data_IF_522831137668
#
_entry.id   IF_522831137668
#
_cell.length_a   1.000
_cell.length_b   1.000
_cell.length_c   1.000
_cell.angle_alpha   90.00
_cell.angle_beta   90.00
_cell.angle_gamma   90.00
#
_symmetry.space_group_name_H-M   'P 1'
#
loop_
_entity.id
_entity.type
_entity.pdbx_description
1 polymer ?
#
# COMPACT_ATOMS: atom_id res chain seq x y z
N UNK A 1 23.32 18.07 79.15
CA UNK A 1 23.22 16.95 78.49
C UNK A 1 24.94 16.60 78.25
N UNK A 2 25.68 15.48 78.58
CA UNK A 2 27.31 15.63 78.27
C UNK A 2 27.35 14.88 76.96
N UNK A 3 27.93 15.79 75.77
CA UNK A 3 28.11 15.18 74.33
C UNK A 3 29.25 15.11 74.21
N UNK A 4 30.38 14.72 74.98
CA UNK A 4 31.60 14.34 74.70
C UNK A 4 31.74 12.63 75.76
N UNK A 5 32.73 11.54 75.00
CA UNK A 5 33.23 10.58 75.18
C UNK A 5 32.69 9.54 74.27
N UNK A 6 33.37 9.42 72.80
CA UNK A 6 32.91 8.30 72.42
C UNK A 6 33.95 8.84 70.68
N UNK A 7 35.13 8.64 70.96
CA UNK A 7 35.95 8.59 69.59
C UNK A 7 36.47 7.31 70.10
N UNK A 8 36.58 6.49 69.06
CA UNK A 8 37.58 5.53 68.77
C UNK A 8 38.93 5.67 69.20
N UNK A 9 39.46 4.86 69.93
CA UNK A 9 41.26 4.46 70.09
C UNK A 9 41.53 4.33 68.36
N UNK A 10 42.22 4.86 67.75
CA UNK A 10 42.61 4.57 67.05
C UNK A 10 44.25 3.31 67.06
N UNK A 11 44.44 2.45 66.50
CA UNK A 11 45.24 1.95 67.07
C UNK A 11 46.44 2.18 65.55
N UNK A 12 47.86 2.79 65.91
CA UNK A 12 48.85 2.78 64.65
C UNK A 12 49.09 1.85 64.23
N UNK A 13 48.37 1.38 62.93
CA UNK A 13 48.99 0.09 62.20
C UNK A 13 50.69 0.77 61.46
N UNK A 14 51.15 -0.26 62.07
CA UNK A 14 52.72 -0.36 62.03
C UNK A 14 52.92 0.01 60.00
N UNK A 15 53.60 0.69 59.15
CA UNK A 15 54.11 1.04 58.32
C UNK A 15 54.04 -0.53 57.51
N UNK A 16 52.87 -0.77 56.50
CA UNK A 16 52.90 -1.54 55.37
C UNK A 16 53.49 -1.50 54.45
N UNK A 17 54.81 -1.75 54.04
CA UNK A 17 55.41 -2.28 52.85
C UNK A 17 54.56 -1.79 51.70
N UNK A 18 55.21 -0.27 51.43
CA UNK A 18 53.98 0.65 50.30
C UNK A 18 54.59 -0.59 48.82
N UNK A 19 53.69 -1.68 49.04
CA UNK A 19 53.10 -2.08 47.85
C UNK A 19 51.71 -1.71 47.87
N UNK A 20 51.72 -0.65 46.95
CA UNK A 20 50.31 -0.16 46.16
C UNK A 20 49.53 -1.36 45.56
N UNK A 21 48.71 -2.43 45.99
CA UNK A 21 48.18 -2.89 45.14
C UNK A 21 46.94 -1.66 44.21
N UNK A 22 48.12 -1.57 42.94
CA UNK A 22 47.28 -0.51 41.95
C UNK A 22 46.21 -1.54 41.07
N UNK A 23 44.75 -1.46 41.96
CA UNK A 23 43.92 -2.29 41.11
C UNK A 23 44.01 -1.52 39.76
N UNK A 24 44.78 -2.40 38.72
CA UNK A 24 44.45 -2.13 37.68
C UNK A 24 43.12 -2.77 36.84
N UNK A 25 42.31 -1.29 36.99
CA UNK A 25 41.31 -1.74 36.09
C UNK A 25 41.13 -1.48 35.02
N UNK A 26 41.00 -3.54 34.41
CA UNK A 26 41.87 -4.18 33.08
C UNK A 26 41.27 -3.04 32.45
N UNK A 27 41.72 -2.58 31.49
CA UNK A 27 41.16 -1.90 30.28
C UNK A 27 40.13 -2.96 29.57
N UNK A 28 38.88 -2.94 29.22
CA UNK A 28 38.16 -4.34 28.62
C UNK A 28 39.33 -4.58 27.25
N UNK A 29 39.46 -5.75 27.51
CA UNK A 29 40.42 -7.04 26.28
C UNK A 29 39.61 -6.13 25.07
N UNK A 30 40.59 -5.22 24.16
CA UNK A 30 40.49 -5.27 22.53
C UNK A 30 39.69 -5.84 22.08
N UNK A 31 40.09 -6.99 22.17
CA UNK A 31 39.24 -8.24 21.39
C UNK A 31 37.81 -8.36 21.45
N UNK A 32 37.09 -7.81 22.98
CA UNK A 32 35.40 -7.76 22.92
C UNK A 32 34.81 -6.42 22.20
N UNK A 33 35.78 -5.07 21.76
CA UNK A 33 35.58 -4.27 20.85
C UNK A 33 35.32 -4.41 19.78
N UNK A 34 36.26 -5.42 19.41
CA UNK A 34 36.03 -5.72 17.95
C UNK A 34 35.26 -6.73 17.49
N UNK A 35 34.61 -7.86 18.33
CA UNK A 35 33.39 -8.10 17.92
C UNK A 35 31.85 -7.79 17.96
N UNK A 36 32.03 -6.40 18.72
CA UNK A 36 30.74 -5.88 18.95
C UNK A 36 31.04 -4.91 17.99
N UNK A 37 31.83 -3.94 17.36
CA UNK A 37 31.77 -3.48 16.33
C UNK A 37 31.68 -3.97 14.57
N UNK A 38 32.12 -5.78 15.09
CA UNK A 38 31.29 -6.62 13.72
C UNK A 38 30.20 -6.73 13.88
N UNK A 39 29.46 -7.22 15.31
CA UNK A 39 27.99 -7.52 15.34
C UNK A 39 27.21 -5.76 14.72
N UNK A 40 27.57 -5.19 14.79
CA UNK A 40 26.75 -3.47 15.09
C UNK A 40 27.08 -3.60 12.90
N UNK A 41 28.13 -3.49 12.66
CA UNK A 41 28.26 -3.46 11.46
C UNK A 41 27.54 -4.54 10.61
N UNK A 42 27.03 -5.63 11.07
CA UNK A 42 26.17 -6.65 10.36
C UNK A 42 25.17 -5.99 10.83
N UNK A 43 24.82 -5.79 11.70
CA UNK A 43 23.31 -5.59 12.23
C UNK A 43 23.10 -3.71 11.42
N UNK A 44 23.85 -3.10 10.78
CA UNK A 44 23.86 -1.93 10.19
C UNK A 44 23.40 -2.46 8.54
N UNK A 45 24.60 -2.94 8.24
CA UNK A 45 24.24 -3.84 6.60
C UNK A 45 22.72 -4.48 6.41
N UNK A 46 22.16 -5.38 7.74
CA UNK A 46 20.80 -5.82 7.86
C UNK A 46 20.04 -5.01 7.54
N UNK A 47 20.00 -3.85 8.70
CA UNK A 47 19.13 -2.83 8.58
C UNK A 47 19.18 -2.30 6.97
N UNK A 48 20.33 -1.80 6.71
CA UNK A 48 20.44 -1.21 5.35
C UNK A 48 19.87 -1.82 4.25
N UNK A 49 20.31 -3.34 4.14
CA UNK A 49 19.60 -4.28 3.11
C UNK A 49 18.16 -4.49 3.63
N UNK A 50 17.38 -4.11 4.68
CA UNK A 50 16.32 -4.12 4.89
C UNK A 50 15.37 -3.00 4.52
N UNK A 51 15.95 -2.15 4.85
CA UNK A 51 15.40 -0.29 4.48
C UNK A 51 15.30 -0.33 2.87
N UNK A 52 16.26 -0.96 2.26
CA UNK A 52 16.55 -0.56 0.82
C UNK A 52 15.56 -1.62 0.13
N UNK A 53 15.45 -2.69 0.48
CA UNK A 53 14.14 -3.85 0.45
C UNK A 53 12.43 -3.36 0.21
N UNK A 54 12.48 -2.48 1.34
CA UNK A 54 11.12 -2.23 1.67
C UNK A 54 10.86 -0.19 0.59
N UNK A 55 12.33 0.38 0.65
CA UNK A 55 12.19 1.33 -0.12
C UNK A 55 11.85 1.38 -1.40
N UNK A 56 12.48 -0.18 -1.89
CA UNK A 56 12.26 -0.72 -3.55
C UNK A 56 10.68 -1.19 -3.54
N UNK A 57 10.12 -1.92 -3.08
CA UNK A 57 8.97 -2.49 -2.87
C UNK A 57 7.53 -1.48 -2.92
N UNK A 58 8.32 -0.36 -2.27
CA UNK A 58 7.47 1.05 -1.89
C UNK A 58 7.18 2.08 -3.46
N UNK A 59 8.37 2.01 -4.02
CA UNK A 59 8.72 2.27 -5.32
C UNK A 59 8.33 1.74 -6.30
N UNK A 60 8.71 0.06 -6.86
CA UNK A 60 7.46 -0.44 -7.46
C UNK A 60 6.31 -0.27 -7.27
N UNK A 61 5.94 0.82 -8.31
CA UNK A 61 4.66 1.29 -8.92
C UNK A 61 3.61 -0.04 -8.85
N UNK A 62 2.61 -0.33 -7.96
CA UNK A 62 1.93 -1.59 -8.38
C UNK A 62 1.09 -1.31 -9.81
N UNK A 63 0.92 -2.24 -10.54
CA UNK A 63 0.77 -2.17 -12.08
C UNK A 63 -0.97 -0.75 -11.99
N UNK A 64 -0.94 -0.10 -12.70
CA UNK A 64 -2.25 0.52 -12.59
C UNK A 64 -3.61 -0.44 -12.54
N UNK A 65 -4.48 -0.01 -11.82
CA UNK A 65 -5.54 -0.66 -10.95
C UNK A 65 -4.73 -2.00 -10.31
N UNK A 66 -4.12 -1.90 -9.86
CA UNK A 66 -3.51 -3.68 -8.77
C UNK A 66 -4.60 -3.73 -7.78
N UNK A 67 -4.96 -2.34 -6.96
CA UNK A 67 -6.04 -2.55 -6.12
C UNK A 67 -7.56 -3.02 -6.71
N UNK A 68 -7.80 -2.29 -8.06
CA UNK A 68 -9.46 -2.94 -8.45
C UNK A 68 -8.73 -4.39 -8.95
N UNK A 69 -7.98 -4.74 -9.78
CA UNK A 69 -7.84 -5.98 -10.10
C UNK A 69 -7.70 -6.91 -8.69
N UNK A 70 -7.17 -6.72 -7.97
CA UNK A 70 -7.72 -7.62 -6.31
C UNK A 70 -9.01 -7.30 -6.22
N UNK A 71 -9.77 -6.57 -6.15
CA UNK A 71 -11.39 -6.55 -5.57
C UNK A 71 -12.20 -6.89 -6.22
N UNK A 72 -11.97 -7.23 -7.98
CA UNK A 72 -12.81 -7.73 -8.98
C UNK A 72 -12.74 -8.64 -9.45
N UNK A 73 -13.51 -9.65 -10.17
CA UNK A 73 -13.62 -10.63 -11.02
C UNK A 73 -12.40 -10.43 -12.08
N UNK A 74 -11.75 -11.27 -12.72
CA UNK A 74 -10.94 -10.72 -14.18
C UNK A 74 -11.93 -10.23 -14.64
N UNK A 75 -10.97 -8.60 -15.66
CA UNK A 75 -11.98 -8.09 -16.10
C UNK A 75 -10.75 -7.45 -17.93
N UNK A 76 -10.77 -7.84 -18.90
CA UNK A 76 -9.80 -7.17 -19.68
C UNK A 76 -9.95 -5.47 -19.50
N UNK A 77 -10.65 -4.73 -19.23
CA UNK A 77 -11.09 -3.70 -18.70
C UNK A 77 -9.79 -2.75 -18.04
N UNK A 78 -9.58 -3.65 -16.60
CA UNK A 78 -8.43 -3.35 -15.81
C UNK A 78 -6.98 -3.41 -16.55
N UNK A 79 -6.95 -3.95 -17.31
CA UNK A 79 -5.72 -4.19 -18.68
C UNK A 79 -5.73 -3.45 -19.06
N UNK A 80 -6.08 -2.96 -20.03
CA UNK A 80 -6.12 -2.06 -21.21
C UNK A 80 -6.62 -0.48 -20.44
N UNK A 81 -6.95 -0.57 -19.16
CA UNK A 81 -7.27 1.11 -19.33
C UNK A 81 -6.76 1.66 -17.72
N UNK A 82 -5.50 2.48 -17.66
CA UNK A 82 -5.21 2.88 -16.02
C UNK A 82 -6.67 4.08 -15.96
N UNK A 83 -7.22 3.23 -14.75
CA UNK A 83 -8.38 4.29 -13.77
C UNK A 83 -7.95 5.08 -12.68
N UNK A 84 -8.39 6.05 -13.20
CA UNK A 84 -7.78 7.25 -12.22
C UNK A 84 -8.98 7.36 -10.81
N UNK A 85 -9.12 7.54 -9.67
CA UNK A 85 -9.85 7.51 -9.33
C UNK A 85 -9.84 9.10 -8.76
N UNK A 86 -11.13 9.91 -9.08
CA UNK A 86 -11.42 11.33 -8.66
C UNK A 86 -12.80 11.12 -7.24
N UNK A 87 -12.22 12.38 -6.56
CA UNK A 87 -12.76 12.61 -5.20
C UNK A 87 -14.31 13.53 -5.82
N UNK A 88 -15.12 13.26 -5.97
CA UNK A 88 -16.27 14.20 -6.38
C UNK A 88 -17.54 14.08 -5.17
N UNK A 89 -18.45 14.96 -5.22
CA UNK A 89 -19.09 15.32 -4.19
C UNK A 89 -20.19 15.46 -5.37
N UNK A 90 -21.20 14.67 -5.54
CA UNK A 90 -22.62 14.26 -6.09
C UNK A 90 -23.46 15.65 -5.44
N UNK A 91 -24.43 16.22 -6.17
CA UNK A 91 -25.57 16.93 -5.92
C UNK A 91 -26.36 15.89 -5.60
N UNK A 92 -26.98 15.06 -4.32
CA UNK A 92 -27.60 14.43 -4.04
C UNK A 92 -29.46 15.17 -3.62
N UNK A 93 -29.56 16.11 -3.83
CA UNK A 93 -30.67 16.85 -3.76
C UNK A 93 -32.06 15.87 -4.38
N UNK A 94 -32.82 16.12 -3.07
CA UNK A 94 -34.30 15.45 -3.28
C UNK A 94 -35.17 16.27 -4.65
N UNK A 95 -34.83 17.35 -4.34
CA UNK A 95 -35.63 18.37 -5.44
C UNK A 95 -35.13 19.39 -6.17
N UNK A 96 -35.05 19.58 -7.73
CA UNK A 96 -35.01 19.78 -8.78
C UNK A 96 -33.64 21.37 -8.22
N UNK A 97 -32.76 21.32 -7.48
CA UNK A 97 -32.25 22.54 -6.34
C UNK A 97 -30.85 22.19 -6.27
N UNK A 98 -30.09 23.41 -7.14
CA UNK A 98 -30.13 23.38 -8.60
C UNK A 98 -30.81 22.78 -9.69
N UNK A 99 -31.79 23.56 -10.58
CA UNK A 99 -32.53 22.80 -11.60
C UNK A 99 -31.30 22.52 -12.63
N UNK A 100 -31.28 21.23 -12.66
CA UNK A 100 -30.98 19.99 -13.60
C UNK A 100 -32.06 19.59 -15.00
N UNK A 101 -31.79 19.25 -15.89
CA UNK A 101 -32.72 18.56 -17.55
C UNK A 101 -32.92 17.55 -16.57
N UNK A 102 -32.11 16.40 -16.33
CA UNK A 102 -32.13 15.13 -16.05
C UNK A 102 -33.49 14.92 -14.83
N UNK A 103 -33.49 15.87 -14.25
CA UNK A 103 -34.74 15.52 -13.08
C UNK A 103 -35.92 16.58 -13.34
N UNK A 104 -36.18 17.32 -14.53
CA UNK A 104 -37.09 17.60 -15.29
C UNK A 104 -38.66 16.83 -15.48
N UNK A 105 -39.49 17.10 -15.54
CA UNK A 105 -40.89 16.84 -16.25
C UNK A 105 -40.64 16.16 -17.32
N UNK A 106 -41.32 14.67 -17.60
CA UNK A 106 -41.22 13.94 -19.11
C UNK A 106 -41.69 15.03 -20.22
N UNK A 107 -40.14 15.61 -20.99
CA UNK A 107 -40.40 16.36 -22.27
C UNK A 107 -39.54 16.43 -23.30
N UNK A 108 -39.60 16.34 -24.99
CA UNK A 108 -39.00 16.26 -25.48
C UNK A 108 -37.59 17.01 -25.35
N UNK A 109 -37.26 18.02 -24.48
CA UNK A 109 -35.91 18.35 -24.41
C UNK A 109 -35.05 17.86 -23.51
N UNK A 110 -36.02 17.28 -21.83
CA UNK A 110 -35.21 16.05 -21.70
C UNK A 110 -35.26 14.59 -21.86
N UNK A 111 -35.83 13.93 -23.38
CA UNK A 111 -35.50 12.58 -24.30
C UNK A 111 -34.03 12.94 -24.89
N UNK A 112 -34.03 14.48 -25.52
CA UNK A 112 -32.92 14.77 -26.42
C UNK A 112 -31.53 14.87 -25.16
N UNK A 113 -31.47 15.47 -23.95
CA UNK A 113 -30.90 15.42 -23.37
C UNK A 113 -30.09 14.16 -22.58
N UNK A 114 -31.73 12.65 -22.49
CA UNK A 114 -30.76 11.65 -22.38
C UNK A 114 -30.09 10.73 -23.14
N UNK A 115 -30.96 11.26 -24.73
CA UNK A 115 -30.49 10.69 -25.27
C UNK A 115 -28.60 11.20 -26.00
N UNK A 116 -28.36 12.09 -25.73
CA UNK A 116 -27.06 12.63 -26.12
C UNK A 116 -26.37 11.79 -24.97
N UNK A 117 -26.59 11.19 -23.91
CA UNK A 117 -25.80 11.15 -22.76
C UNK A 117 -25.98 9.30 -22.77
N UNK A 118 -26.68 8.98 -23.51
CA UNK A 118 -26.97 7.37 -23.24
C UNK A 118 -26.04 6.51 -24.43
N UNK A 119 -25.38 7.15 -25.40
CA UNK A 119 -24.58 6.75 -26.41
C UNK A 119 -23.18 5.68 -25.37
N UNK A 120 -23.88 4.69 -25.00
CA UNK A 120 -22.46 3.72 -24.02
C UNK A 120 -22.06 2.90 -25.44
N UNK A 121 -20.36 3.16 -25.50
CA UNK A 121 -19.65 2.27 -26.34
C UNK A 121 -19.57 0.93 -26.12
N UNK A 122 -19.64 0.08 -27.42
CA UNK A 122 -19.72 -1.46 -27.21
C UNK A 122 -18.02 -1.48 -26.55
N UNK A 123 -17.76 -2.77 -25.59
CA UNK A 123 -16.61 -3.11 -25.19
C UNK A 123 -16.23 -4.37 -26.10
N UNK A 124 -15.62 -4.41 -26.72
CA UNK A 124 -15.22 -5.47 -27.93
C UNK A 124 -14.19 -6.15 -26.97
N UNK A 125 -13.95 -7.69 -26.61
CA UNK A 125 -13.26 -8.30 -25.86
C UNK A 125 -13.44 -9.71 -27.03
N UNK A 126 -12.30 -10.02 -26.98
CA UNK A 126 -11.14 -11.24 -27.47
C UNK A 126 -11.89 -12.79 -27.19
N UNK A 127 -11.90 -13.53 -27.89
CA UNK A 127 -11.93 -14.99 -27.34
C UNK A 127 -10.93 -15.40 -26.04
N UNK A 128 -9.53 -15.58 -26.00
CA UNK A 128 -9.30 -15.34 -25.36
C UNK A 128 -9.55 -14.21 -23.80
N UNK A 129 -10.21 -13.55 -23.95
CA UNK A 129 -10.70 -12.52 -22.87
C UNK A 129 -11.44 -13.44 -22.65
N UNK A 130 -12.67 -13.54 -23.35
CA UNK A 130 -13.83 -14.70 -22.81
C UNK A 130 -13.89 -16.06 -21.80
N UNK A 131 -12.66 -16.86 -22.51
CA UNK A 131 -12.57 -17.87 -22.05
C UNK A 131 -11.50 -17.26 -20.27
N UNK A 132 -11.03 -16.77 -20.18
CA UNK A 132 -10.27 -15.81 -18.87
C UNK A 132 -11.11 -15.28 -17.99
N UNK A 133 -12.24 -15.23 -18.71
CA UNK A 133 -13.62 -14.88 -17.48
C UNK A 133 -14.22 -16.06 -17.27
N UNK A 134 -14.05 -17.06 -17.81
CA UNK A 134 -14.79 -18.15 -17.38
C UNK A 134 -16.09 -18.64 -18.26
N UNK A 135 -16.25 -17.87 -19.36
CA UNK A 135 -17.44 -17.95 -19.75
C UNK A 135 -17.27 -18.79 -21.13
N UNK A 136 -17.71 -19.19 -21.61
CA UNK A 136 -17.82 -20.20 -23.28
C UNK A 136 -18.19 -19.46 -24.36
N UNK A 137 -16.76 -19.32 -25.17
CA UNK A 137 -16.99 -18.45 -26.05
C UNK A 137 -17.89 -18.85 -27.51
N UNK A 138 -18.83 -20.08 -27.46
CA UNK A 138 -19.74 -20.32 -28.61
C UNK A 138 -21.42 -19.55 -28.01
N UNK A 139 -20.99 -19.13 -26.94
CA UNK A 139 -21.98 -18.55 -26.35
C UNK A 139 -21.84 -17.03 -25.99
N UNK A 140 -21.29 -16.65 -26.12
CA UNK A 140 -21.07 -15.48 -26.21
C UNK A 140 -22.04 -14.87 -27.46
N UNK A 141 -21.73 -13.24 -27.17
CA UNK A 141 -22.75 -12.18 -28.39
C UNK A 141 -22.04 -12.33 -29.16
N UNK A 142 -21.86 -12.38 -30.44
CA UNK A 142 -20.94 -11.84 -31.94
C UNK A 142 -21.62 -10.18 -32.10
N UNK A 143 -20.54 -9.76 -31.65
CA UNK A 143 -20.55 -8.17 -32.23
C UNK A 143 -20.80 -7.74 -33.86
N UNK A 144 -21.67 -7.08 -34.00
CA UNK A 144 -22.23 -7.39 -35.68
C UNK A 144 -21.05 -5.94 -36.28
N UNK A 145 -20.73 -6.86 -37.66
CA UNK A 145 -19.58 -6.33 -38.21
C UNK A 145 -19.56 -4.63 -38.40
N UNK A 146 -20.93 -4.40 -38.25
CA UNK A 146 -20.75 -2.76 -38.55
C UNK A 146 -20.52 -2.01 -37.42
N UNK A 147 -19.91 -2.39 -36.32
CA UNK A 147 -19.07 -1.91 -35.18
C UNK A 147 -18.02 -2.14 -35.42
N UNK A 148 -17.45 -2.63 -36.18
CA UNK A 148 -15.75 -2.96 -36.35
C UNK A 148 -15.12 -4.41 -36.54
N UNK A 149 -14.26 -4.79 -36.33
CA UNK A 149 -13.65 -6.40 -36.46
C UNK A 149 -14.52 -7.31 -35.45
N UNK A 150 -14.54 -8.10 -36.21
CA UNK A 150 -14.76 -9.67 -35.44
C UNK A 150 -14.75 -9.42 -34.15
N UNK A 151 -15.72 -9.15 -33.02
CA UNK A 151 -14.89 -9.05 -31.37
C UNK A 151 -16.28 -9.68 -31.02
N UNK A 152 -16.19 -10.54 -29.48
CA UNK A 152 -17.21 -10.77 -28.64
C UNK A 152 -17.87 -9.76 -27.87
N UNK A 153 -18.86 -9.87 -27.29
CA UNK A 153 -19.78 -9.18 -26.41
C UNK A 153 -20.25 -10.02 -25.07
N UNK A 154 -19.79 -9.18 -23.99
CA UNK A 154 -20.55 -9.91 -22.66
C UNK A 154 -22.07 -9.49 -23.02
N UNK A 155 -22.44 -10.83 -23.48
CA UNK A 155 -24.12 -11.15 -23.04
C UNK A 155 -24.89 -10.75 -21.42
N UNK A 156 -25.21 -9.71 -21.24
CA UNK A 156 -26.42 -10.16 -19.86
C UNK A 156 -26.93 -10.92 -19.62
N UNK A 157 -26.37 -12.29 -19.22
CA UNK A 157 -26.89 -13.36 -19.10
C UNK A 157 -28.57 -12.70 -17.91
N UNK A 158 -29.62 -12.87 -18.37
CA UNK A 158 -30.87 -12.48 -17.67
C UNK A 158 -30.70 -13.40 -16.24
N UNK A 159 -30.76 -12.57 -14.91
CA UNK A 159 -30.94 -12.83 -13.71
C UNK A 159 -32.33 -13.25 -13.93
#
# INVERSE_FOLDING_TARGET
>A
MKWLSRFPKYEQVAAADSTEDLSHTTPPSRARRNVTSHLNALFFLFNLIFLSTLLWTAHHTTSPNYLLKKTNTYTPLLDRFPISFVKTKNNASLFNTPYSIYKDDPSPAVDAAWEEIADTPVLAISREDVVKLGKDPDYVVGIPEEFGKPCYMLSQSKL
#
